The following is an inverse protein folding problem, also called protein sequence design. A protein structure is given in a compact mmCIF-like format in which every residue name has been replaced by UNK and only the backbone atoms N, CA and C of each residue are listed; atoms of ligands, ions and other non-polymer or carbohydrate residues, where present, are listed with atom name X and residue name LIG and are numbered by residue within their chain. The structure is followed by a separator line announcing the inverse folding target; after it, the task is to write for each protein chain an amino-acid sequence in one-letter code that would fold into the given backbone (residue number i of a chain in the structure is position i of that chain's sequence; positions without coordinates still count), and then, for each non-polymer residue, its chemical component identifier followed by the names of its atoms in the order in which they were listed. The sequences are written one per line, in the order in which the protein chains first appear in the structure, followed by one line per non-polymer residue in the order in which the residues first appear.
data_IF_113746312721
#
_entry.id   IF_113746312721
#
_cell.length_a   1.000
_cell.length_b   1.000
_cell.length_c   1.000
_cell.angle_alpha   90.00
_cell.angle_beta   90.00
_cell.angle_gamma   90.00
#
_symmetry.space_group_name_H-M   'P 1'
#
loop_
_entity.id
_entity.type
_entity.pdbx_description
1 polymer ?
#
# COMPACT_ATOMS: atom_id res chain seq x y z
N UNK A 1 -14.98 17.74 22.10
CA UNK A 1 -14.62 17.67 20.97
C UNK A 1 -14.07 15.64 20.44
N UNK A 2 -14.87 15.68 19.07
CA UNK A 2 -14.30 13.98 19.36
C UNK A 2 -12.92 13.54 18.90
N UNK A 3 -12.28 12.54 19.28
CA UNK A 3 -11.30 11.92 18.90
C UNK A 3 -10.64 12.50 17.43
N UNK A 4 -12.00 12.22 16.48
CA UNK A 4 -11.25 12.43 15.16
C UNK A 4 -10.54 13.97 14.98
N UNK A 5 -11.63 14.83 15.75
CA UNK A 5 -11.56 16.29 15.92
C UNK A 5 -10.33 16.59 16.13
N UNK A 6 -9.88 16.00 17.51
CA UNK A 6 -8.53 16.27 18.19
C UNK A 6 -7.27 16.05 16.89
N UNK A 7 -7.15 14.55 16.14
CA UNK A 7 -6.27 13.91 15.46
C UNK A 7 -6.56 15.11 14.16
N UNK A 8 -7.64 15.72 13.68
CA UNK A 8 -7.34 16.82 12.42
C UNK A 8 -6.74 17.77 12.99
N UNK A 9 -6.93 18.02 13.95
CA UNK A 9 -6.91 19.52 14.31
C UNK A 9 -5.07 19.15 14.52
N UNK A 10 -5.29 18.48 14.98
CA UNK A 10 -3.07 17.99 15.77
C UNK A 10 -2.52 17.95 14.07
N UNK A 11 -2.84 16.90 13.20
CA UNK A 11 -2.54 16.87 11.51
C UNK A 11 -2.19 18.04 11.03
N UNK A 12 -3.79 18.60 10.87
CA UNK A 12 -3.98 20.14 9.57
C UNK A 12 -2.76 21.40 10.48
N UNK A 13 -2.17 21.09 11.26
CA UNK A 13 -1.23 21.69 12.55
C UNK A 13 0.16 21.56 11.74
N UNK A 14 0.55 20.25 11.68
CA UNK A 14 1.55 19.94 10.94
C UNK A 14 2.13 19.35 9.85
N UNK A 15 1.15 19.23 8.71
CA UNK A 15 1.11 18.79 7.49
C UNK A 15 -0.09 19.93 6.88
N UNK A 16 0.50 20.81 6.07
CA UNK A 16 -0.35 21.73 5.46
C UNK A 16 -0.57 21.85 3.98
N UNK A 17 0.35 20.95 3.63
CA UNK A 17 0.64 20.93 1.68
C UNK A 17 -0.13 20.01 1.30
N UNK A 18 -1.08 19.24 0.25
CA UNK A 18 -1.72 18.94 -0.45
C UNK A 18 -0.91 17.64 -1.07
N UNK A 19 -1.16 16.90 -0.95
CA UNK A 19 -0.46 15.19 -1.84
C UNK A 19 0.11 13.90 -0.55
N UNK A 20 0.51 13.29 -0.55
CA UNK A 20 1.53 12.28 0.33
C UNK A 20 2.64 12.84 0.66
N UNK A 21 2.68 13.01 1.95
CA UNK A 21 3.64 13.56 2.99
C UNK A 21 4.14 12.11 3.98
N UNK A 22 5.46 12.25 3.42
CA UNK A 22 6.34 10.96 4.75
C UNK A 22 6.43 12.32 5.77
N UNK A 23 6.25 11.37 6.74
CA UNK A 23 6.46 11.64 8.23
C UNK A 23 7.49 11.40 8.90
N UNK A 24 8.21 12.09 10.01
CA UNK A 24 9.73 12.05 10.78
C UNK A 24 9.39 10.28 11.26
N UNK A 25 8.17 10.25 11.50
CA UNK A 25 8.07 8.19 11.96
C UNK A 25 8.19 7.57 10.59
N UNK A 26 8.94 6.87 10.41
CA UNK A 26 9.43 6.40 9.06
C UNK A 26 7.77 5.10 8.08
N UNK A 27 7.04 4.71 9.24
CA UNK A 27 6.03 4.16 8.91
C UNK A 27 4.95 4.85 8.81
N UNK A 28 4.92 6.05 9.31
CA UNK A 28 3.67 6.92 9.07
C UNK A 28 3.64 8.21 7.64
N UNK A 29 2.48 7.88 7.16
CA UNK A 29 2.47 9.06 5.94
C UNK A 29 1.10 9.23 6.15
N UNK A 30 0.64 10.73 5.81
CA UNK A 30 -0.17 11.82 5.85
C UNK A 30 -0.60 12.15 4.62
N UNK A 31 -1.73 11.67 4.23
CA UNK A 31 -2.33 12.03 3.00
C UNK A 31 -3.33 13.07 2.81
N UNK A 32 -3.34 14.36 2.34
CA UNK A 32 -4.17 15.90 2.06
C UNK A 32 -4.52 15.67 0.52
N UNK A 33 -5.75 16.02 0.35
CA UNK A 33 -6.12 16.88 -0.94
C UNK A 33 -7.13 17.85 -0.22
N UNK A 34 -7.52 19.06 -1.41
CA UNK A 34 -8.22 20.31 -1.24
C UNK A 34 -9.82 19.57 -2.19
N UNK A 35 -9.06 18.99 -3.35
CA UNK A 35 -10.27 18.68 -4.24
C UNK A 35 -10.32 16.97 -4.47
N UNK A 36 -11.25 16.26 -5.54
CA UNK A 36 -11.13 15.21 -5.94
C UNK A 36 -9.81 14.72 -6.22
N UNK A 37 -9.90 13.45 -6.87
CA UNK A 37 -8.72 13.38 -7.86
C UNK A 37 -9.42 12.41 -8.68
N UNK A 38 -8.77 12.15 -9.98
CA UNK A 38 -9.44 10.96 -11.09
C UNK A 38 -8.34 10.17 -10.16
N UNK A 39 -9.10 8.68 -10.68
CA UNK A 39 -8.47 7.41 -10.22
C UNK A 39 -6.93 7.09 -11.02
N UNK A 40 -5.65 7.25 -10.07
CA UNK A 40 -4.52 7.31 -9.83
C UNK A 40 -4.15 5.44 -9.32
N UNK A 41 -3.38 5.34 -10.33
CA UNK A 41 -2.76 3.97 -9.76
C UNK A 41 -1.76 3.97 -9.21
N UNK A 42 -1.64 3.30 -8.31
CA UNK A 42 -0.44 2.30 -7.30
C UNK A 42 -0.55 1.07 -6.92
N UNK A 43 0.40 1.12 -5.78
CA UNK A 43 0.60 -0.49 -5.47
C UNK A 43 -0.04 0.12 -3.90
N UNK A 44 -0.62 -0.52 -3.34
CA UNK A 44 -0.48 -1.15 -1.86
C UNK A 44 0.03 -1.49 -1.35
N UNK A 45 0.73 -1.28 -0.18
CA UNK A 45 1.45 -2.25 0.97
C UNK A 45 0.88 -2.47 2.02
N UNK A 46 1.68 -3.41 2.91
CA UNK A 46 0.83 -3.74 3.94
C UNK A 46 0.90 -2.53 5.29
N UNK A 47 -0.51 -2.38 5.39
CA UNK A 47 -0.43 -0.65 5.84
C UNK A 47 -2.26 -0.96 6.41
N UNK A 48 -2.37 -0.41 7.38
CA UNK A 48 -3.11 0.62 8.18
C UNK A 48 -3.42 1.93 7.11
N UNK A 49 -4.60 2.12 6.80
CA UNK A 49 -5.11 3.14 6.09
C UNK A 49 -6.51 4.29 6.93
N UNK A 50 -6.50 4.77 7.64
CA UNK A 50 -7.34 5.62 8.02
C UNK A 50 -7.93 7.05 7.47
N UNK A 51 -8.70 7.27 7.26
CA UNK A 51 -9.43 8.25 6.93
C UNK A 51 -10.19 9.62 7.94
N UNK A 52 -9.63 10.67 8.36
CA UNK A 52 -10.02 11.37 9.36
C UNK A 52 -11.11 12.56 8.68
N UNK A 53 -11.04 13.05 7.41
CA UNK A 53 -12.08 14.01 6.50
C UNK A 53 -11.94 13.37 5.23
N UNK A 54 -13.06 13.46 4.42
CA UNK A 54 -13.88 12.75 3.15
C UNK A 54 -13.58 11.69 2.69
N UNK A 55 -13.56 11.50 1.70
CA UNK A 55 -13.88 9.65 1.50
C UNK A 55 -12.37 9.14 0.55
N UNK A 56 -12.38 8.00 0.17
CA UNK A 56 -11.62 7.24 -0.83
C UNK A 56 -12.15 6.14 -1.05
N UNK A 57 -12.07 6.05 -2.23
CA UNK A 57 -12.36 4.46 -3.35
C UNK A 57 -11.63 4.19 -3.65
N UNK A 58 -11.37 2.42 -3.41
CA UNK A 58 -9.90 2.21 -4.19
C UNK A 58 -10.61 0.67 -4.63
N UNK A 59 -9.97 0.54 -5.99
CA UNK A 59 -10.59 -0.86 -7.02
C UNK A 59 -9.53 -1.71 -6.98
N UNK A 60 -9.70 -2.93 -6.85
CA UNK A 60 -8.62 -4.38 -7.05
C UNK A 60 -9.56 -4.58 -7.62
N UNK A 61 -8.99 -5.71 -8.92
CA UNK A 61 -9.76 -6.29 -9.95
C UNK A 61 -11.29 -5.72 -10.55
N UNK A 62 -12.10 -6.65 -9.73
CA UNK A 62 -13.51 -6.15 -10.19
C UNK A 62 -14.08 -5.45 -8.65
N UNK A 63 -13.30 -5.48 -7.94
CA UNK A 63 -13.97 -5.56 -6.22
C UNK A 63 -13.81 -3.71 -5.77
N UNK A 64 -14.50 -3.47 -5.54
CA UNK A 64 -14.31 -1.49 -4.65
C UNK A 64 -14.30 -1.62 -3.38
N UNK A 65 -13.75 -0.82 -3.05
CA UNK A 65 -13.06 -0.54 -1.72
C UNK A 65 -13.59 0.78 -1.13
N UNK A 66 -14.73 1.21 -0.56
CA UNK A 66 -14.65 2.60 -0.07
C UNK A 66 -15.09 3.04 1.42
N UNK A 67 -14.07 3.70 1.96
CA UNK A 67 -13.99 4.16 3.02
C UNK A 67 -13.56 5.45 3.63
N UNK A 68 -14.19 6.13 4.44
CA UNK A 68 -14.12 7.19 5.48
C UNK A 68 -13.96 7.58 6.65
N UNK A 69 -14.02 7.91 7.37
CA UNK A 69 -14.00 8.59 8.77
C UNK A 69 -14.34 7.28 9.77
N UNK A 70 -15.40 6.64 9.41
CA UNK A 70 -16.13 5.57 9.95
C UNK A 70 -15.32 4.29 9.71
N UNK A 71 -15.22 3.89 8.35
CA UNK A 71 -14.02 2.80 8.29
C UNK A 71 -12.74 3.03 8.27
N UNK A 72 -11.75 1.82 8.01
CA UNK A 72 -10.11 1.61 7.91
C UNK A 72 -9.98 0.53 6.67
N UNK A 73 -9.25 0.92 6.23
CA UNK A 73 -8.69 -0.38 5.34
C UNK A 73 -7.47 -0.98 5.48
N UNK A 74 -7.64 -2.10 5.30
CA UNK A 74 -5.83 -3.06 5.52
C UNK A 74 -5.78 -3.67 4.28
N UNK A 75 -4.27 -3.24 3.89
CA UNK A 75 -3.98 -4.30 3.02
C UNK A 75 -3.07 -4.80 3.96
N UNK A 76 -3.11 -6.37 3.15
CA UNK A 76 -2.01 -7.29 3.75
C UNK A 76 -0.58 -7.75 2.89
N UNK A 77 -1.11 -7.12 1.15
CA UNK A 77 0.07 -7.93 0.76
C UNK A 77 0.21 -6.44 -0.53
N UNK A 78 1.08 -6.80 -1.35
CA UNK A 78 1.43 -5.47 -2.64
C UNK A 78 0.49 -5.62 -3.77
N UNK A 79 -0.65 -4.59 -3.37
CA UNK A 79 -1.47 -5.00 -4.77
C UNK A 79 -1.56 -3.94 -5.53
N UNK A 80 -1.33 -4.17 -6.63
CA UNK A 80 -1.88 -2.60 -7.65
C UNK A 80 -2.99 -2.86 -7.43
N UNK A 81 -3.41 -1.62 -6.98
CA UNK A 81 -4.87 -1.13 -7.20
C UNK A 81 -5.08 0.36 -8.03
N UNK A 82 -5.78 0.60 -8.52
CA UNK A 82 -6.49 2.30 -8.90
C UNK A 82 -7.19 2.15 -7.56
N UNK A 83 -7.36 4.11 -7.21
CA UNK A 83 -7.54 4.59 -5.89
C UNK A 83 -8.03 5.89 -6.43
N UNK A 84 -9.12 6.75 -5.92
CA UNK A 84 -9.18 8.12 -6.12
C UNK A 84 -9.68 8.56 -4.63
N UNK A 85 -9.52 9.99 -4.30
CA UNK A 85 -9.98 10.84 -3.46
C UNK A 85 -11.65 10.95 -3.88
N UNK A 86 -12.62 10.69 -3.30
CA UNK A 86 -14.33 11.30 -3.86
C UNK A 86 -14.37 12.33 -2.70
N UNK A 87 -14.23 12.09 -1.15
CA UNK A 87 -14.59 13.16 -0.43
C UNK A 87 -13.47 14.20 -0.33
N UNK A 88 -13.98 15.41 -0.33
CA UNK A 88 -13.24 16.13 0.15
C UNK A 88 -13.68 18.02 1.11
N UNK A 89 -12.95 18.33 1.56
CA UNK A 89 -11.30 18.19 2.07
C UNK A 89 -10.90 16.81 2.66
N UNK A 90 -10.01 16.10 1.79
CA UNK A 90 -9.71 14.92 2.35
C UNK A 90 -8.05 15.20 3.27
N UNK A 91 -8.17 13.84 4.64
CA UNK A 91 -7.19 14.15 5.62
C UNK A 91 -7.14 12.77 5.64
N UNK A 92 -5.87 12.10 5.32
CA UNK A 92 -5.53 10.22 6.12
C UNK A 92 -4.08 9.92 6.33
N UNK A 93 -4.15 8.66 6.76
CA UNK A 93 -3.22 8.37 7.19
C UNK A 93 -2.57 6.86 6.63
N UNK A 94 -1.63 6.27 6.59
CA UNK A 94 -1.39 5.12 6.18
C UNK A 94 -0.26 4.57 7.17
N UNK A 95 -0.44 3.68 7.84
CA UNK A 95 1.04 3.63 8.79
C UNK A 95 1.28 1.78 8.35
N UNK A 96 2.27 1.83 7.51
CA UNK A 96 3.16 0.91 7.09
C UNK A 96 3.44 -0.17 8.61
N UNK A 97 2.91 -1.59 8.10
CA UNK A 97 3.40 -2.45 9.48
C UNK A 97 4.42 -3.78 8.71
N UNK A 98 5.26 -4.61 9.15
CA UNK A 98 5.82 -5.71 8.79
C UNK A 98 5.41 -6.89 9.15
N UNK A 99 5.24 -7.95 8.08
CA UNK A 99 5.03 -9.33 8.47
C UNK A 99 5.27 -9.99 9.75
N UNK A 100 6.81 -9.42 10.10
CA UNK A 100 7.47 -9.89 11.83
C UNK A 100 6.29 -8.99 12.81
N UNK A 101 5.99 -7.80 12.67
CA UNK A 101 5.34 -7.16 13.39
C UNK A 101 3.95 -8.04 13.49
N UNK A 102 3.53 -8.47 12.98
CA UNK A 102 2.18 -8.84 12.97
C UNK A 102 2.00 -10.76 13.84
N UNK A 103 3.39 -11.24 13.49
CA UNK A 103 4.06 -12.58 13.76
C UNK A 103 4.00 -12.58 15.38
N UNK A 104 5.02 -11.59 15.73
CA UNK A 104 5.45 -11.37 17.31
C UNK A 104 4.09 -10.91 17.70
N UNK A 105 3.14 -10.09 17.91
CA UNK A 105 1.65 -9.84 18.44
C UNK A 105 0.36 -10.97 18.35
N UNK A 106 1.13 -11.97 17.02
CA UNK A 106 -0.02 -13.61 17.46
C UNK A 106 0.91 -14.36 18.27
N UNK A 107 2.22 -14.38 17.91
CA UNK A 107 2.75 -15.53 19.22
C UNK A 107 2.63 -14.78 20.63
N UNK A 108 2.93 -13.25 20.88
CA UNK A 108 2.65 -13.32 22.33
C UNK A 108 1.08 -13.43 22.84
N UNK A 109 -0.22 -13.08 21.70
CA UNK A 109 -1.67 -13.95 22.51
C UNK A 109 -1.75 -15.08 22.24
N UNK A 110 -1.01 -16.31 22.19
CA UNK A 110 -0.85 -17.47 22.07
C UNK A 110 -1.35 -17.95 20.96
N UNK A 111 -1.23 -17.18 19.64
CA UNK A 111 -1.63 -17.71 18.70
C UNK A 111 -2.92 -18.27 18.57
N UNK A 112 -3.35 -18.47 17.01
CA UNK A 112 -4.62 -18.66 16.89
C UNK A 112 -4.63 -19.47 15.34
N UNK A 113 -5.47 -20.43 15.17
CA UNK A 113 -5.66 -21.05 14.32
C UNK A 113 -6.78 -19.68 13.28
N UNK A 114 -6.53 -19.80 11.57
CA UNK A 114 -7.45 -18.73 11.13
C UNK A 114 -7.93 -19.65 10.36
N UNK A 115 -9.40 -19.31 10.22
CA UNK A 115 -10.24 -19.97 9.20
C UNK A 115 -10.06 -20.20 7.69
N UNK A 116 -9.86 -21.30 6.74
CA UNK A 116 -9.84 -21.14 5.85
C UNK A 116 -10.23 -19.98 4.88
N UNK A 117 -10.02 -19.37 3.89
CA UNK A 117 -11.11 -18.83 3.32
C UNK A 117 -10.61 -18.22 2.27
N UNK A 118 -11.45 -17.36 1.10
CA UNK A 118 -10.74 -16.84 0.29
C UNK A 118 -10.06 -15.18 0.37
N UNK A 119 -8.51 -15.45 0.14
CA UNK A 119 -7.81 -13.58 0.78
C UNK A 119 -8.33 -12.99 -0.29
N UNK A 120 -8.80 -11.79 -0.06
CA UNK A 120 -8.54 -10.52 -1.56
C UNK A 120 -7.63 -9.73 -1.20
N UNK A 121 -6.92 -9.58 -0.08
CA UNK A 121 -5.39 -9.05 0.49
C UNK A 121 -5.88 -7.19 0.82
N UNK A 122 -6.87 -7.43 0.89
CA UNK A 122 -7.47 -5.76 1.69
C UNK A 122 -8.74 -6.22 1.90
N UNK A 123 -9.20 -5.46 3.30
CA UNK A 123 -10.42 -5.84 3.80
C UNK A 123 -10.69 -4.39 4.32
N UNK A 124 -12.12 -4.14 4.50
CA UNK A 124 -12.69 -2.81 4.99
C UNK A 124 -13.06 -3.32 6.82
N UNK A 125 -12.73 -2.45 7.38
CA UNK A 125 -13.25 -2.39 8.93
C UNK A 125 -13.55 -1.49 9.34
N UNK A 126 -14.27 -0.97 10.70
CA UNK A 126 -15.35 -0.42 11.37
C UNK A 126 -13.92 0.08 12.87
N UNK A 127 -13.92 1.56 12.43
CA UNK A 127 -13.33 2.45 13.50
C UNK A 127 -13.87 2.59 14.71
N UNK A 128 -13.24 1.85 15.58
CA UNK A 128 -13.64 2.37 16.98
C UNK A 128 -12.94 3.18 18.00
N UNK A 129 -13.30 3.61 19.17
CA UNK A 129 -12.67 4.46 20.09
C UNK A 129 -11.15 3.24 20.86
N UNK A 130 -11.09 2.31 20.89
CA UNK A 130 -9.66 2.04 20.99
C UNK A 130 -8.94 2.03 19.60
N UNK A 131 -8.86 1.33 18.71
CA UNK A 131 -8.19 1.82 17.53
C UNK A 131 -8.19 3.59 17.26
N UNK A 132 -8.61 4.20 17.84
CA UNK A 132 -8.62 5.64 17.45
C UNK A 132 -7.48 6.16 18.47
N UNK A 133 -7.61 5.94 19.68
CA UNK A 133 -6.86 6.05 20.63
C UNK A 133 -5.26 5.70 20.52
N UNK A 134 -5.05 4.62 20.06
CA UNK A 134 -4.22 4.12 20.31
C UNK A 134 -3.22 4.78 18.75
N UNK A 135 -4.02 4.77 17.59
CA UNK A 135 -3.57 5.25 16.31
C UNK A 135 -3.42 6.76 16.82
N UNK A 136 -3.91 7.89 17.83
CA UNK A 136 -3.54 9.04 18.09
C UNK A 136 -2.58 8.88 18.62
N UNK A 137 -2.08 7.96 19.74
CA UNK A 137 -0.99 7.97 20.74
C UNK A 137 0.34 7.80 19.74
N UNK A 138 0.10 6.99 18.76
CA UNK A 138 1.24 7.22 17.48
C UNK A 138 0.87 8.17 16.80
N UNK A 139 0.49 8.87 16.60
CA UNK A 139 0.67 10.04 15.80
C UNK A 139 1.70 11.09 16.71
N UNK A 140 0.90 11.05 17.89
CA UNK A 140 1.65 11.75 19.09
C UNK A 140 3.07 11.78 18.83
N UNK A 141 3.60 10.75 18.74
CA UNK A 141 5.01 10.31 18.29
C UNK A 141 5.92 11.82 17.67
N UNK A 142 5.57 12.11 17.11
CA UNK A 142 6.14 13.28 16.16
C UNK A 142 6.27 14.53 17.05
N UNK A 143 6.07 14.67 18.31
CA UNK A 143 6.80 15.72 19.12
C UNK A 143 7.77 15.08 20.21
N UNK A 144 8.16 13.81 19.13
CA UNK A 144 9.15 13.33 20.68
C UNK A 144 9.93 12.54 19.19
N UNK A 145 10.76 12.78 18.49
CA UNK A 145 11.57 12.44 17.56
C UNK A 145 12.85 11.40 17.81
N UNK A 146 13.13 11.28 19.17
CA UNK A 146 14.01 11.04 19.75
C UNK A 146 13.73 9.06 20.37
N UNK A 147 12.56 9.48 21.12
CA UNK A 147 11.66 8.07 21.60
C UNK A 147 10.99 7.68 20.44
N UNK A 148 10.20 8.58 19.49
CA UNK A 148 9.55 7.67 18.41
C UNK A 148 10.73 6.97 17.68
N UNK A 149 12.21 6.49 17.54
CA UNK A 149 12.78 5.45 17.02
C UNK A 149 12.51 4.02 18.07
N UNK A 150 12.21 4.24 18.84
CA UNK A 150 11.72 3.05 19.85
C UNK A 150 10.41 2.88 19.97
N UNK A 151 9.42 3.18 20.38
CA UNK A 151 8.04 3.67 20.64
C UNK A 151 7.20 3.40 19.53
N UNK A 152 7.67 4.20 18.32
CA UNK A 152 7.01 3.66 16.91
C UNK A 152 6.99 2.49 16.70
N UNK A 153 7.59 1.05 16.89
CA UNK A 153 7.12 -0.37 16.87
C UNK A 153 6.51 -0.75 18.01
N UNK A 154 6.63 -0.20 19.38
CA UNK A 154 5.23 -0.84 20.47
C UNK A 154 3.73 -0.16 20.20
N UNK A 155 4.09 1.46 19.83
CA UNK A 155 2.86 1.33 19.35
C UNK A 155 1.78 0.84 18.18
N UNK A 156 2.61 0.01 17.02
CA UNK A 156 2.60 -0.50 15.76
C UNK A 156 2.04 -1.22 16.37
N UNK A 157 2.45 -2.10 17.46
CA UNK A 157 2.15 -4.07 18.20
C UNK A 157 0.78 -3.42 19.19
N UNK A 158 0.56 -2.07 19.31
CA UNK A 158 -0.71 -2.44 19.93
C UNK A 158 -2.03 -2.14 18.99
N UNK A 159 -1.52 -1.38 18.08
CA UNK A 159 -2.64 -1.04 17.06
C UNK A 159 -2.95 -2.64 16.61
N UNK A 160 -1.67 -3.46 16.01
CA UNK A 160 -2.05 -4.57 15.52
C UNK A 160 -2.82 -5.71 16.52
N UNK A 161 -2.37 -5.23 17.76
CA UNK A 161 -3.08 -6.38 18.78
C UNK A 161 -4.86 -6.18 19.21
N UNK A 162 -5.12 -4.98 18.56
CA UNK A 162 -6.70 -4.46 18.65
C UNK A 162 -7.51 -4.32 17.29
N UNK A 163 -6.75 -4.47 16.14
CA UNK A 163 -6.93 -5.11 14.63
C UNK A 163 -6.95 -6.93 14.79
N UNK A 164 -6.72 -7.47 15.60
CA UNK A 164 -6.41 -9.25 15.76
C UNK A 164 -7.01 -9.28 16.49
N UNK A 165 -7.68 -8.45 17.71
CA UNK A 165 -8.73 -8.60 18.55
C UNK A 165 -10.24 -8.56 17.97
N UNK A 166 -10.14 -7.49 17.00
CA UNK A 166 -11.43 -7.01 16.42
C UNK A 166 -11.84 -8.17 15.26
N UNK A 167 -12.79 -7.64 14.26
CA UNK A 167 -13.24 -8.28 13.14
C UNK A 167 -12.89 -8.57 12.01
N UNK A 168 -11.83 -7.87 11.69
CA UNK A 168 -10.32 -8.52 10.92
C UNK A 168 -9.33 -9.56 11.59
N UNK A 169 -9.54 -9.75 12.59
CA UNK A 169 -8.07 -10.63 13.02
C UNK A 169 -7.77 -11.57 12.55
N UNK A 170 -8.84 -12.31 11.77
CA UNK A 170 -8.65 -13.49 10.62
C UNK A 170 -7.86 -13.14 9.83
N UNK A 171 -8.19 -12.44 9.18
CA UNK A 171 -7.49 -11.29 7.75
C UNK A 171 -6.07 -11.24 8.24
N UNK A 172 -5.39 -10.62 9.07
CA UNK A 172 -4.20 -10.43 9.70
C UNK A 172 -3.72 -11.87 9.82
N UNK A 173 -4.46 -13.11 10.65
CA UNK A 173 -3.66 -14.19 11.03
C UNK A 173 -3.16 -14.52 9.21
N UNK A 174 -4.71 -15.08 8.60
CA UNK A 174 -4.07 -15.97 7.26
C UNK A 174 -2.95 -15.26 6.74
N UNK A 175 -2.61 -13.97 6.51
CA UNK A 175 -1.92 -13.05 6.35
C UNK A 175 -0.46 -13.59 6.52
N UNK A 176 -0.83 -13.60 8.02
CA UNK A 176 0.82 -13.97 9.24
C UNK A 176 1.25 -15.78 8.46
N UNK A 177 0.31 -16.39 8.56
CA UNK A 177 0.68 -17.91 8.64
C UNK A 177 2.04 -17.87 7.49
N UNK A 178 2.87 -18.65 7.84
CA UNK A 178 4.21 -18.37 7.02
C UNK A 178 4.17 -19.51 6.34
N UNK A 179 3.50 -20.52 6.38
CA UNK A 179 3.56 -21.95 5.12
C UNK A 179 1.96 -21.74 4.57
N UNK A 180 1.37 -20.56 4.33
CA UNK A 180 0.08 -19.77 3.55
C UNK A 180 0.68 -19.54 2.64
N UNK A 181 -0.08 -19.84 1.61
CA UNK A 181 0.31 -19.48 -0.23
C UNK A 181 0.25 -18.07 0.15
N UNK A 182 -0.24 -17.35 0.27
CA UNK A 182 -0.93 -16.07 0.38
C UNK A 182 0.71 -15.31 1.01
N UNK A 183 1.15 -15.73 2.46
CA UNK A 183 2.18 -15.38 2.44
C UNK A 183 3.63 -15.45 1.39
N UNK A 184 3.67 -16.81 0.65
CA UNK A 184 4.46 -16.97 -0.21
C UNK A 184 4.26 -15.81 -1.30
N UNK A 185 3.19 -15.76 -1.49
CA UNK A 185 2.61 -14.77 -2.97
C UNK A 185 3.24 -13.14 -2.35
N UNK A 186 2.50 -12.95 -0.96
CA UNK A 186 2.93 -11.72 -0.45
C UNK A 186 4.85 -11.45 -0.49
N UNK A 187 5.83 -12.69 0.02
CA UNK A 187 7.14 -12.55 -0.17
C UNK A 187 7.16 -12.39 -1.60
N UNK A 188 6.28 -13.06 -2.83
CA UNK A 188 6.73 -12.85 -3.60
C UNK A 188 6.82 -11.31 -4.41
N UNK A 189 5.50 -10.84 -4.02
CA UNK A 189 5.80 -9.64 -4.02
C UNK A 189 6.58 -8.36 -4.00
N UNK A 190 6.71 -8.62 -3.00
CA UNK A 190 8.28 -8.17 -1.71
C UNK A 190 9.57 -8.30 -2.98
N UNK A 191 9.59 -9.18 -3.62
CA UNK A 191 10.95 -9.49 -4.00
C UNK A 191 10.96 -8.69 -5.22
N UNK A 192 9.88 -8.78 -5.99
CA UNK A 192 9.54 -8.53 -7.26
C UNK A 192 9.61 -7.08 -7.17
N UNK A 193 9.30 -6.07 -6.29
CA UNK A 193 8.98 -4.66 -6.11
C UNK A 193 10.41 -4.21 -5.99
N UNK A 194 11.58 -4.78 -4.83
CA UNK A 194 13.02 -4.79 -4.47
C UNK A 194 13.71 -4.74 -6.08
N UNK A 195 13.52 -6.33 -6.90
CA UNK A 195 14.09 -6.13 -7.94
C UNK A 195 13.53 -5.68 -9.51
N UNK A 196 12.36 -4.79 -8.96
CA UNK A 196 11.50 -4.61 -10.49
C UNK A 196 12.43 -4.15 -12.02
N UNK A 197 13.59 -3.64 -11.79
CA UNK A 197 14.80 -3.23 -12.80
C UNK A 197 15.02 -4.66 -13.28
N UNK A 198 15.26 -5.78 -12.87
CA UNK A 198 15.82 -6.56 -13.17
C UNK A 198 15.08 -7.97 -14.08
N UNK A 199 15.47 -8.73 -14.74
CA UNK A 199 14.05 -9.50 -15.84
C UNK A 199 13.93 -10.92 -14.30
N UNK A 200 12.70 -10.66 -14.44
CA UNK A 200 11.98 -11.82 -13.47
C UNK A 200 12.46 -13.29 -14.06
N UNK A 201 13.13 -14.38 -13.32
CA UNK A 201 12.91 -15.87 -13.32
C UNK A 201 11.85 -16.38 -12.59
N UNK A 202 10.90 -17.07 -12.93
CA UNK A 202 9.90 -17.28 -12.08
C UNK A 202 10.09 -18.69 -11.52
N UNK A 203 11.01 -19.53 -12.28
CA UNK A 203 11.12 -20.95 -11.75
C UNK A 203 11.87 -20.27 -10.54
N UNK A 204 13.31 -19.97 -10.80
CA UNK A 204 14.29 -19.68 -9.05
C UNK A 204 12.95 -18.91 -8.26
N UNK A 205 12.10 -17.77 -8.84
CA UNK A 205 11.35 -17.02 -7.49
C UNK A 205 10.26 -17.86 -7.03
N UNK A 206 9.89 -18.91 -7.51
CA UNK A 206 9.32 -20.10 -7.12
C UNK A 206 9.81 -21.40 -5.94
N UNK A 207 10.67 -21.42 -6.46
CA UNK A 207 11.96 -22.13 -5.75
C UNK A 207 12.13 -21.73 -4.35
N UNK A 208 12.82 -20.55 -4.20
CA UNK A 208 13.10 -19.76 -3.43
C UNK A 208 11.83 -19.74 -2.37
N UNK A 209 10.49 -19.48 -2.74
CA UNK A 209 9.30 -19.44 -2.40
C UNK A 209 8.66 -21.10 -1.50
N UNK A 210 9.66 -22.22 -2.05
CA UNK A 210 8.89 -23.52 -1.88
C UNK A 210 7.70 -23.93 -2.33
N UNK A 211 7.63 -23.66 -3.72
CA UNK A 211 6.00 -23.52 -4.62
C UNK A 211 6.69 -24.00 -6.20
N UNK A 212 5.80 -24.52 -6.73
CA UNK A 212 5.96 -24.87 -7.78
C UNK A 212 5.63 -23.35 -8.90
N UNK A 213 6.33 -23.48 -10.21
CA UNK A 213 6.06 -22.36 -10.91
C UNK A 213 4.40 -22.11 -11.20
N UNK A 214 3.77 -22.90 -11.24
CA UNK A 214 2.57 -22.87 -11.90
C UNK A 214 1.95 -22.44 -10.55
N UNK A 215 1.81 -22.95 -9.51
CA UNK A 215 1.25 -22.68 -8.15
C UNK A 215 1.41 -20.91 -7.76
N UNK A 216 3.06 -20.84 -7.70
CA UNK A 216 3.02 -19.19 -8.15
C UNK A 216 2.30 -18.45 -8.79
N UNK A 217 2.16 -18.87 -10.41
CA UNK A 217 1.65 -18.12 -11.49
C UNK A 217 -0.11 -18.24 -10.83
N UNK A 218 -0.89 -19.10 -10.53
CA UNK A 218 -1.85 -18.78 -10.22
C UNK A 218 -2.53 -18.60 -8.10
N UNK A 219 -1.56 -18.75 -8.17
CA UNK A 219 -2.23 -17.68 -6.52
C UNK A 219 -1.92 -16.43 -6.81
N UNK A 220 -0.18 -15.81 -7.18
CA UNK A 220 -0.58 -14.99 -7.38
C UNK A 220 -1.40 -13.90 -8.21
N UNK A 221 -2.23 -14.50 -9.37
CA UNK A 221 -2.81 -13.84 -9.84
C UNK A 221 -4.20 -13.66 -9.03
N UNK A 222 -4.49 -15.15 -8.76
CA UNK A 222 -5.31 -14.84 -7.55
C UNK A 222 -6.31 -13.80 -6.52
N UNK A 223 -4.93 -13.70 -5.99
CA UNK A 223 -4.39 -12.57 -4.89
C UNK A 223 -4.48 -11.16 -5.33
N UNK A 224 -3.61 -11.24 -6.31
CA UNK A 224 -3.38 -9.37 -7.16
C UNK A 224 -3.66 -9.49 -8.35
N UNK A 225 -4.74 -9.58 -8.57
CA UNK A 225 -5.34 -10.14 -9.93
C UNK A 225 -4.33 -9.51 -11.16
N UNK A 226 -2.60 -9.62 -11.29
CA UNK A 226 -1.72 -9.96 -11.99
C UNK A 226 -1.31 -10.84 -12.39
N UNK A 227 -0.58 -11.57 -13.25
CA UNK A 227 0.43 -12.62 -13.34
C UNK A 227 1.81 -11.20 -12.36
N UNK A 228 2.64 -12.25 -11.61
CA UNK A 228 3.68 -11.51 -11.56
C UNK A 228 4.73 -10.78 -13.04
N UNK A 229 4.65 -11.11 -13.84
CA UNK A 229 5.32 -10.33 -14.74
C UNK A 229 4.92 -8.66 -15.38
N UNK A 230 3.39 -9.13 -15.09
CA UNK A 230 2.07 -7.89 -14.97
C UNK A 230 2.95 -6.82 -14.02
N UNK A 231 2.00 -7.81 -12.72
CA UNK A 231 3.01 -6.80 -11.67
C UNK A 231 3.95 -6.09 -11.59
N UNK A 232 5.46 -6.76 -12.01
CA UNK A 232 6.73 -6.09 -12.67
C UNK A 232 6.40 -5.10 -13.48
N UNK A 233 5.79 -5.26 -14.72
CA UNK A 233 5.70 -4.00 -15.53
C UNK A 233 4.79 -3.38 -15.12
N UNK A 234 3.56 -3.11 -14.14
CA UNK A 234 2.69 -1.95 -13.68
C UNK A 234 3.89 -1.33 -12.69
N UNK A 235 5.14 -1.97 -11.69
CA UNK A 235 5.51 -1.40 -11.15
C UNK A 235 6.22 -0.63 -11.34
N UNK A 236 7.30 -0.90 -13.19
CA UNK A 236 8.17 -0.16 -13.79
C UNK A 236 7.33 1.17 -14.54
N UNK A 237 6.19 0.96 -14.86
CA UNK A 237 5.67 1.78 -15.72
C UNK A 237 5.25 3.26 -14.59
N UNK A 238 4.74 2.55 -13.53
CA UNK A 238 4.44 3.36 -12.83
C UNK A 238 6.03 4.38 -11.92
N UNK A 239 6.53 3.56 -11.30
CA UNK A 239 8.14 4.14 -11.76
C UNK A 239 8.42 5.17 -12.44
N UNK A 240 8.74 4.99 -13.58
CA UNK A 240 8.84 5.66 -15.23
C UNK A 240 7.68 7.19 -14.96
N UNK A 241 6.90 7.05 -14.73
CA UNK A 241 5.87 7.89 -15.01
C UNK A 241 6.00 9.03 -13.66
N UNK A 242 6.41 8.17 -12.33
CA UNK A 242 7.41 9.81 -11.19
C UNK A 242 8.74 10.04 -12.24
N UNK A 243 9.66 9.19 -12.92
CA UNK A 243 10.64 9.77 -12.75
C UNK A 243 10.19 10.91 -14.08
N UNK A 244 9.55 10.63 -15.01
CA UNK A 244 9.54 11.69 -16.11
C UNK A 244 8.60 12.64 -15.83
N UNK A 245 7.54 12.99 -14.72
CA UNK A 245 7.23 14.38 -14.18
C UNK A 245 8.18 14.38 -13.18
N UNK A 246 8.80 14.39 -11.87
CA UNK A 246 9.53 14.40 -10.94
C UNK A 246 11.03 15.10 -11.28
N UNK A 247 11.25 14.15 -12.02
CA UNK A 247 13.21 14.10 -12.37
C UNK A 247 13.53 14.44 -13.71
N UNK A 248 12.50 15.16 -14.76
CA UNK A 248 12.56 15.75 -16.09
C UNK A 248 13.13 14.80 -16.87
N UNK A 249 13.61 13.05 -16.53
CA UNK A 249 13.71 12.43 -17.80
C UNK A 249 13.41 12.46 -18.98
N UNK A 250 13.88 12.46 -20.23
CA UNK A 250 13.01 11.73 -21.35
C UNK A 250 12.36 10.32 -21.38
N UNK A 251 12.12 9.81 -22.47
CA UNK A 251 11.13 8.66 -22.41
C UNK A 251 12.11 7.54 -22.66
N UNK A 252 13.66 7.77 -22.96
CA UNK A 252 14.23 7.05 -23.16
C UNK A 252 15.39 6.59 -21.62
N UNK A 253 15.44 7.28 -21.46
CA UNK A 253 16.12 7.09 -19.95
C UNK A 253 15.33 6.90 -18.81
N UNK A 254 14.38 6.84 -18.86
CA UNK A 254 13.04 6.54 -17.97
C UNK A 254 12.80 4.77 -18.35
N UNK A 255 12.85 4.49 -19.31
CA UNK A 255 12.64 3.55 -19.97
C UNK A 255 14.21 2.63 -19.17
N UNK A 256 15.17 3.07 -19.85
CA UNK A 256 16.22 2.09 -19.21
C UNK A 256 16.37 2.12 -17.50
N UNK A 257 15.97 3.21 -16.98
CA UNK A 257 16.15 3.32 -15.54
C UNK A 257 15.35 2.40 -14.80
N UNK A 258 13.71 2.44 -15.50
CA UNK A 258 12.93 1.33 -14.57
C UNK A 258 13.06 -0.61 -14.98
N UNK A 259 14.73 -0.84 -15.98
CA UNK A 259 14.94 -1.96 -16.59
C UNK A 259 14.23 -2.49 -17.79
N UNK A 260 13.89 -1.41 -18.47
CA UNK A 260 13.59 -1.88 -19.90
C UNK A 260 14.53 -2.38 -20.92
N UNK A 261 14.58 -3.07 -21.51
CA UNK A 261 15.73 -3.29 -22.96
C UNK A 261 15.38 -2.12 -23.77
N UNK A 262 13.90 -1.73 -24.01
CA UNK A 262 13.91 -1.10 -25.64
C UNK A 262 12.67 -0.56 -25.41
N UNK A 263 13.18 1.15 -25.72
CA UNK A 263 12.26 2.26 -25.35
C UNK A 263 11.03 2.03 -26.48
N UNK A 264 11.30 1.68 -27.84
CA UNK A 264 9.67 1.34 -28.73
C UNK A 264 8.81 0.40 -27.36
N UNK A 265 9.22 -0.71 -26.80
CA UNK A 265 8.07 -1.38 -26.01
C UNK A 265 8.08 -0.99 -24.83
N UNK A 266 8.68 0.21 -24.57
CA UNK A 266 8.28 0.93 -22.99
C UNK A 266 7.12 1.58 -23.37
N UNK A 267 7.72 2.73 -24.71
CA UNK A 267 6.41 3.33 -25.07
C UNK A 267 5.32 2.88 -25.21
N UNK A 268 4.96 1.37 -26.09
CA UNK A 268 3.52 1.03 -26.38
C UNK A 268 3.09 0.51 -25.23
N UNK A 269 3.72 0.02 -24.39
CA UNK A 269 3.40 -0.50 -22.78
C UNK A 269 2.56 0.57 -21.90
N UNK A 270 3.56 1.36 -21.88
CA UNK A 270 2.99 2.96 -21.33
C UNK A 270 1.74 3.73 -21.77
N UNK A 271 1.60 3.64 -23.45
CA UNK A 271 0.41 4.37 -23.49
C UNK A 271 -0.62 3.29 -23.27
N UNK A 272 -0.49 2.07 -23.35
CA UNK A 272 -1.47 1.40 -23.29
C UNK A 272 -1.94 1.24 -21.91
N UNK A 273 -1.08 1.17 -20.85
CA UNK A 273 -1.26 1.72 -19.50
C UNK A 273 -1.71 2.34 -18.66
N UNK A 274 -1.65 3.66 -19.32
CA UNK A 274 -1.91 5.56 -19.09
C UNK A 274 -2.73 6.14 -20.32
N UNK A 275 -3.18 5.55 -21.05
CA UNK A 275 -4.03 5.97 -22.52
C UNK A 275 -3.45 7.03 -23.15
N UNK A 276 -1.91 7.17 -22.81
CA UNK A 276 -1.24 8.44 -23.89
C UNK A 276 0.10 8.50 -23.45
N UNK A 277 1.10 8.57 -24.55
CA UNK A 277 2.62 8.80 -24.58
C UNK A 277 3.23 9.50 -23.66
N UNK A 278 4.45 8.79 -23.09
CA UNK A 278 5.41 9.22 -22.18
C UNK A 278 4.95 11.23 -22.68
N UNK A 279 5.33 11.29 -23.01
CA UNK A 279 5.94 13.16 -23.51
C UNK A 279 4.29 13.71 -23.37
N UNK A 280 3.19 13.10 -23.69
CA UNK A 280 1.96 13.55 -23.62
C UNK A 280 1.49 13.66 -22.39
N UNK A 281 1.63 12.77 -21.81
CA UNK A 281 1.42 12.61 -19.84
C UNK A 281 2.35 13.34 -19.43
N UNK A 282 3.63 14.06 -19.86
CA UNK A 282 4.16 15.02 -18.57
C UNK A 282 3.19 16.32 -19.38
N UNK A 283 3.09 16.75 -20.90
CA UNK A 283 2.83 18.38 -20.96
C UNK A 283 1.25 18.07 -20.38
N UNK A 284 0.77 17.07 -20.32
CA UNK A 284 -0.89 17.61 -19.69
C UNK A 284 -0.71 17.61 -18.30
N UNK A 285 0.50 16.99 -17.64
CA UNK A 285 0.44 17.41 -15.64
C UNK A 285 1.01 18.79 -15.59
N UNK A 286 2.35 18.72 -16.59
CA UNK A 286 3.25 20.38 -16.07
C UNK A 286 2.44 21.77 -17.10
N UNK A 287 1.31 21.17 -17.49
CA UNK A 287 0.85 22.85 -18.52
C UNK A 287 1.83 22.97 -19.27
N UNK A 288 2.77 22.64 -19.66
CA UNK A 288 3.78 23.11 -20.75
C UNK A 288 3.74 23.01 -21.96
#
# INVERSE_FOLDING_TARGET
MSKIDEICKYLDAKFSSDGKIQSDIKELFVYRASVPTEFLTGVYEPALCMVFKGSKLAKVGNDFYEYDEQHYLLAATHIPAVAKIKGCPYLAIKINFELEDILGVIESIGGAESKNGEFAGLALGVVDDELLEAVFKFIRLLERPNDAKFLAKLAIKEILYILLKGENGDFLRQYAMLETIENRVTRAAKEIKSNYTEAINIENLAKKLGISASSLYHNFKRITALSPLQFQKKIRLEKAKNLLINQNLDAAEAAFAVGYASPSQFNREYSKMFGMSPKAHVLAITGA
#
